data_IF_952491063071
#
_entry.id   IF_952491063071
#
_cell.length_a   1.000
_cell.length_b   1.000
_cell.length_c   1.000
_cell.angle_alpha   90.00
_cell.angle_beta   90.00
_cell.angle_gamma   90.00
#
_symmetry.space_group_name_H-M   'P 1'
#
loop_
_entity.id
_entity.type
_entity.pdbx_description
1 polymer ?
#
# COMPACT_ATOMS: atom_id res chain seq x y z
N UNK A 1 -44.47 22.95 29.87
CA UNK A 1 -42.94 22.89 29.25
C UNK A 1 -42.15 23.45 30.04
N UNK A 2 -41.25 22.95 30.91
CA UNK A 2 -40.09 23.09 31.33
C UNK A 2 -38.73 22.84 30.81
N UNK A 3 -38.01 23.87 30.38
CA UNK A 3 -36.52 22.98 29.59
C UNK A 3 -36.00 21.89 30.12
N UNK A 4 -35.51 21.17 29.38
CA UNK A 4 -34.79 20.18 29.46
C UNK A 4 -33.01 20.17 29.30
N UNK A 5 -32.96 21.43 30.31
CA UNK A 5 -31.44 21.49 30.30
C UNK A 5 -30.72 21.97 31.92
N UNK A 6 -31.56 21.67 33.35
CA UNK A 6 -31.32 21.16 33.92
C UNK A 6 -30.92 20.23 34.91
N UNK A 7 -29.86 19.33 34.29
CA UNK A 7 -29.61 18.39 35.02
C UNK A 7 -28.41 17.93 34.06
N UNK A 8 -27.21 18.62 33.94
CA UNK A 8 -26.02 18.17 33.64
C UNK A 8 -24.95 18.89 35.02
N UNK A 9 -24.38 18.25 35.80
CA UNK A 9 -23.70 18.64 36.56
C UNK A 9 -22.62 19.45 35.87
N UNK A 10 -22.23 20.65 36.50
CA UNK A 10 -20.90 21.25 35.81
C UNK A 10 -19.69 20.83 35.99
N UNK A 11 -18.63 20.94 34.57
CA UNK A 11 -17.00 20.59 34.72
C UNK A 11 -16.53 20.80 35.85
N UNK A 12 -17.01 21.98 36.84
CA UNK A 12 -16.05 21.78 38.07
C UNK A 12 -17.19 20.43 39.13
N UNK A 13 -17.99 20.54 39.16
CA UNK A 13 -18.91 19.14 40.17
C UNK A 13 -17.80 18.14 39.89
N UNK A 14 -18.05 17.66 38.71
CA UNK A 14 -17.20 16.43 38.04
C UNK A 14 -15.72 16.91 38.44
N UNK A 15 -15.25 17.66 38.25
CA UNK A 15 -13.34 18.12 39.18
C UNK A 15 -13.56 17.45 40.56
N UNK A 16 -14.50 18.26 41.01
CA UNK A 16 -14.54 17.83 42.92
C UNK A 16 -14.80 16.54 43.24
N UNK A 17 -15.56 16.19 42.24
CA UNK A 17 -15.46 14.57 42.16
C UNK A 17 -13.96 13.90 42.24
N UNK A 18 -14.10 13.75 40.77
CA UNK A 18 -12.68 13.45 40.78
C UNK A 18 -11.16 14.01 42.07
N UNK A 19 -11.66 15.40 41.87
CA UNK A 19 -10.14 15.11 42.88
C UNK A 19 -10.50 15.14 44.63
N UNK A 20 -11.89 14.47 45.07
CA UNK A 20 -12.05 13.53 46.12
C UNK A 20 -11.74 12.27 45.90
N UNK A 21 -11.99 11.42 45.08
CA UNK A 21 -11.47 10.19 44.62
C UNK A 21 -9.89 10.12 44.75
N UNK A 22 -9.11 11.06 43.90
CA UNK A 22 -7.85 11.22 43.70
C UNK A 22 -7.31 11.20 45.27
N UNK A 23 -7.73 12.15 46.48
CA UNK A 23 -6.85 12.73 47.72
C UNK A 23 -7.33 11.18 48.65
N UNK A 24 -8.05 10.32 47.88
CA UNK A 24 -7.95 9.21 48.80
C UNK A 24 -7.28 8.30 48.48
N UNK A 25 -6.23 8.17 47.39
CA UNK A 25 -5.45 6.99 46.81
C UNK A 25 -4.20 7.75 46.90
N UNK A 26 -3.67 8.57 47.12
CA UNK A 26 -2.54 9.45 47.06
C UNK A 26 -1.53 9.10 48.43
N UNK A 27 -1.31 8.12 49.01
CA UNK A 27 -0.40 8.46 50.46
C UNK A 27 1.07 8.80 49.75
N UNK A 28 2.09 10.09 50.22
CA UNK A 28 3.19 10.72 49.81
C UNK A 28 4.08 10.12 49.97
N UNK A 29 4.26 8.19 50.31
CA UNK A 29 5.52 7.83 50.36
C UNK A 29 6.04 6.46 49.58
N UNK A 30 6.61 6.56 48.81
CA UNK A 30 7.17 6.07 47.36
C UNK A 30 7.29 4.58 47.99
N UNK A 31 7.87 3.67 49.06
CA UNK A 31 8.75 3.03 49.29
C UNK A 31 7.54 2.10 50.08
N UNK A 32 6.42 1.61 49.95
CA UNK A 32 5.66 0.61 50.54
C UNK A 32 4.65 0.00 49.20
N UNK A 33 4.28 -1.28 49.42
CA UNK A 33 3.04 -1.36 48.74
C UNK A 33 1.70 -1.32 49.18
N UNK A 34 1.53 -0.53 48.10
CA UNK A 34 -0.23 -0.05 48.23
C UNK A 34 -0.75 -1.05 48.55
N UNK A 35 -1.69 -0.94 50.10
CA UNK A 35 -2.61 -1.55 50.85
C UNK A 35 -3.87 -1.39 50.09
N UNK A 36 -4.49 -2.68 49.71
CA UNK A 36 -5.62 -2.74 48.94
C UNK A 36 -6.63 -2.54 49.91
N UNK A 37 -7.46 -1.29 49.01
CA UNK A 37 -8.56 -0.79 49.48
C UNK A 37 -9.57 -1.27 50.05
N UNK A 38 -10.31 -1.30 51.12
CA UNK A 38 -11.03 -2.25 51.43
C UNK A 38 -12.72 -2.02 50.88
N UNK A 39 -13.55 -3.46 51.01
CA UNK A 39 -14.79 -3.07 50.40
C UNK A 39 -15.49 -1.97 51.00
N UNK A 40 -15.53 -1.63 52.48
CA UNK A 40 -16.03 -0.50 52.93
C UNK A 40 -15.68 0.73 52.35
N UNK A 41 -14.90 1.10 51.40
CA UNK A 41 -13.99 2.56 51.31
C UNK A 41 -15.14 2.64 49.68
N UNK A 42 -15.49 1.61 49.17
CA UNK A 42 -16.46 1.49 47.89
C UNK A 42 -17.65 1.34 48.19
N UNK A 43 -18.13 1.18 49.10
CA UNK A 43 -19.47 1.19 50.10
C UNK A 43 -19.94 2.73 49.76
N UNK A 44 -18.56 3.44 50.78
CA UNK A 44 -18.94 5.49 51.04
C UNK A 44 -19.61 5.78 49.57
N UNK A 45 -18.69 5.25 48.29
CA UNK A 45 -18.72 5.74 47.13
C UNK A 45 -20.07 5.44 46.16
N UNK A 46 -20.12 4.42 46.64
CA UNK A 46 -21.43 3.98 45.61
C UNK A 46 -22.75 4.72 46.59
N UNK A 47 -22.79 4.71 47.60
CA UNK A 47 -23.67 5.95 48.47
C UNK A 47 -23.96 7.09 48.28
N UNK A 48 -22.85 7.80 47.65
CA UNK A 48 -22.92 9.63 47.75
C UNK A 48 -23.81 9.48 45.56
N UNK A 49 -23.41 8.50 45.10
CA UNK A 49 -24.00 8.74 43.37
C UNK A 49 -25.19 7.94 44.06
N UNK A 50 -25.64 7.29 44.56
CA UNK A 50 -27.35 6.85 44.93
C UNK A 50 -28.06 7.62 46.01
N UNK A 51 -27.57 9.02 46.99
CA UNK A 51 -27.97 10.09 46.99
C UNK A 51 -28.43 11.09 45.92
N UNK A 52 -27.74 10.82 44.87
CA UNK A 52 -27.83 12.33 43.96
C UNK A 52 -28.92 11.86 42.56
N UNK A 53 -29.13 10.59 42.44
CA UNK A 53 -29.92 9.70 41.23
C UNK A 53 -31.54 9.18 41.69
N UNK A 54 -32.14 10.40 42.52
CA UNK A 54 -33.74 9.95 42.81
C UNK A 54 -34.64 11.01 42.03
N UNK A 55 -34.72 10.45 40.60
CA UNK A 55 -36.32 10.62 39.76
C UNK A 55 -36.54 9.44 38.80
N UNK A 56 -37.58 8.71 39.16
CA UNK A 56 -38.11 8.08 38.20
C UNK A 56 -38.59 8.80 36.85
N UNK A 57 -37.79 8.75 35.92
CA UNK A 57 -38.16 9.07 34.31
C UNK A 57 -37.14 8.74 33.50
N UNK A 58 -36.35 6.96 33.77
CA UNK A 58 -35.68 6.63 32.84
C UNK A 58 -36.08 5.27 32.02
N UNK A 59 -37.43 5.57 31.05
CA UNK A 59 -37.36 4.59 30.72
C UNK A 59 -38.13 4.97 28.86
N UNK A 60 -37.86 5.75 28.59
CA UNK A 60 -38.14 6.07 26.99
C UNK A 60 -37.06 6.65 26.55
N UNK A 61 -35.96 6.21 26.17
CA UNK A 61 -34.43 6.53 25.33
C UNK A 61 -34.14 5.61 24.94
N UNK A 62 -34.26 5.26 23.64
CA UNK A 62 -33.52 4.49 22.28
C UNK A 62 -31.54 4.76 22.72
N UNK A 63 -31.37 3.74 23.26
CA UNK A 63 -29.49 3.84 23.32
C UNK A 63 -28.93 3.66 21.69
N UNK A 64 -29.21 4.16 20.57
CA UNK A 64 -28.61 4.07 19.37
C UNK A 64 -27.83 4.98 19.36
N UNK A 65 -26.06 4.85 19.24
CA UNK A 65 -25.17 4.96 19.10
C UNK A 65 -24.79 6.06 20.26
N UNK A 66 -23.93 5.87 21.19
CA UNK A 66 -22.77 6.51 22.06
C UNK A 66 -21.77 5.96 21.35
N UNK A 67 -21.13 6.74 20.12
CA UNK A 67 -19.16 5.96 19.97
C UNK A 67 -18.68 6.73 20.65
N UNK A 68 -17.59 5.93 21.11
CA UNK A 68 -16.07 6.56 21.99
C UNK A 68 -15.77 7.78 21.62
N UNK A 69 -15.55 8.21 20.34
CA UNK A 69 -15.63 9.35 19.27
C UNK A 69 -16.50 10.89 20.26
N UNK A 70 -17.44 10.11 20.39
CA UNK A 70 -18.34 11.97 21.33
C UNK A 70 -17.49 12.04 22.44
N UNK A 71 -17.58 10.71 23.41
CA UNK A 71 -16.64 11.10 24.77
C UNK A 71 -14.98 11.99 24.17
N UNK A 72 -14.38 11.58 23.55
CA UNK A 72 -12.84 12.06 22.78
C UNK A 72 -13.36 13.36 22.51
N UNK A 73 -14.03 14.10 22.02
CA UNK A 73 -14.46 15.20 21.44
C UNK A 73 -14.38 15.72 22.80
N UNK A 74 -15.27 15.58 23.68
CA UNK A 74 -15.66 16.41 24.88
C UNK A 74 -14.24 16.50 25.43
N UNK A 75 -13.39 15.87 25.58
CA UNK A 75 -11.95 15.73 26.49
C UNK A 75 -10.90 16.36 25.83
N UNK A 76 -10.54 16.54 25.13
CA UNK A 76 -9.60 17.21 23.52
C UNK A 76 -8.17 16.42 23.98
N UNK A 77 -8.39 15.69 24.56
CA UNK A 77 -6.99 14.64 24.81
C UNK A 77 -7.03 12.78 24.67
N UNK A 78 -6.06 12.54 24.27
CA UNK A 78 -6.69 10.52 24.11
C UNK A 78 -6.34 9.74 25.76
N UNK A 79 -7.03 9.36 25.75
CA UNK A 79 -6.75 8.57 27.52
C UNK A 79 -6.57 7.70 27.96
N UNK A 80 -5.25 7.98 28.77
CA UNK A 80 -3.88 6.94 29.29
C UNK A 80 -5.04 5.65 29.65
N UNK A 81 -3.45 4.65 29.54
CA UNK A 81 -3.77 3.00 29.39
C UNK A 81 -4.47 2.30 30.85
N UNK A 82 -4.77 3.71 32.03
CA UNK A 82 -5.33 3.40 33.01
C UNK A 82 -6.33 3.61 33.09
N UNK A 83 -7.15 4.78 32.42
CA UNK A 83 -8.33 5.49 31.97
C UNK A 83 -9.11 3.94 31.12
N UNK A 84 -8.24 3.37 29.91
CA UNK A 84 -9.21 2.54 29.70
C UNK A 84 -9.25 1.32 30.13
N UNK A 85 -8.49 0.47 31.46
CA UNK A 85 -8.96 -0.28 32.11
C UNK A 85 -10.39 0.40 33.13
N UNK A 86 -10.40 1.53 33.54
CA UNK A 86 -12.12 1.75 34.16
C UNK A 86 -12.75 2.21 32.98
N UNK A 87 -12.91 2.12 31.72
CA UNK A 87 -13.92 1.87 30.99
C UNK A 87 -14.37 0.51 30.82
N UNK A 88 -13.72 -0.52 30.44
CA UNK A 88 -13.55 -1.78 30.84
C UNK A 88 -14.34 -2.51 31.91
N UNK A 89 -14.07 -1.69 33.56
CA UNK A 89 -14.70 -1.94 34.68
C UNK A 89 -15.90 -1.45 34.66
N UNK A 90 -16.39 -0.28 34.25
CA UNK A 90 -17.34 -0.04 34.03
C UNK A 90 -18.41 -0.70 33.10
N UNK A 91 -17.97 -1.05 31.87
CA UNK A 91 -18.58 -1.84 31.27
C UNK A 91 -18.75 -3.34 32.06
N UNK A 92 -18.09 -3.72 32.98
CA UNK A 92 -18.42 -4.86 33.67
C UNK A 92 -19.62 -4.81 34.53
N UNK A 93 -19.12 -3.46 35.40
CA UNK A 93 -20.39 -3.41 36.85
C UNK A 93 -21.57 -2.82 35.69
N UNK A 94 -21.59 -2.26 34.02
CA UNK A 94 -22.51 -2.31 33.59
C UNK A 94 -23.49 -4.09 33.77
N UNK A 95 -22.49 -4.45 33.16
CA UNK A 95 -22.87 -6.26 33.22
C UNK A 95 -23.09 -6.83 34.35
N UNK A 96 -23.08 -6.53 35.42
CA UNK A 96 -23.19 -6.63 36.61
C UNK A 96 -24.29 -6.27 37.32
N UNK A 97 -24.83 -5.02 36.98
CA UNK A 97 -26.14 -4.66 37.30
C UNK A 97 -27.14 -4.70 36.62
N UNK A 98 -27.46 -5.42 35.86
CA UNK A 98 -28.78 -5.95 34.88
C UNK A 98 -29.48 -5.02 34.06
N UNK A 99 -29.08 -4.70 32.44
CA UNK A 99 -29.71 -4.84 31.98
C UNK A 99 -29.48 -4.36 30.20
N UNK A 100 -29.00 -5.82 29.84
CA UNK A 100 -28.62 -5.80 27.82
C UNK A 100 -30.19 -6.68 27.63
N UNK A 101 -30.38 -5.97 27.02
CA UNK A 101 -31.48 -6.57 26.26
C UNK A 101 -30.95 -7.68 24.98
N UNK A 102 -31.50 -8.41 24.47
CA UNK A 102 -31.25 -9.71 23.93
C UNK A 102 -30.95 -9.92 22.66
N UNK A 103 -30.78 -8.42 22.17
CA UNK A 103 -29.63 -8.02 21.12
C UNK A 103 -28.19 -7.67 21.62
N UNK A 104 -27.97 -7.13 22.36
CA UNK A 104 -26.55 -7.51 23.36
C UNK A 104 -26.19 -8.56 23.41
N UNK A 105 -26.78 -8.94 24.34
CA UNK A 105 -26.74 -10.48 24.41
C UNK A 105 -26.17 -11.68 23.51
N UNK A 106 -27.10 -11.52 22.01
CA UNK A 106 -26.06 -12.13 21.16
C UNK A 106 -25.02 -11.34 20.38
N UNK A 107 -25.07 -10.42 20.62
CA UNK A 107 -23.35 -10.04 20.15
C UNK A 107 -22.39 -10.43 21.00
N UNK A 108 -22.56 -10.19 22.45
CA UNK A 108 -21.87 -10.95 23.66
C UNK A 108 -21.50 -13.01 23.22
N UNK A 109 -22.39 -13.46 23.21
CA UNK A 109 -22.37 -14.58 22.52
C UNK A 109 -21.58 -15.02 21.08
N UNK A 110 -21.98 -14.04 20.48
CA UNK A 110 -20.97 -14.33 19.24
C UNK A 110 -19.49 -14.27 19.53
N UNK A 111 -19.68 -12.74 20.02
CA UNK A 111 -17.99 -12.33 20.50
C UNK A 111 -16.94 -13.66 21.40
N UNK A 112 -17.99 -14.07 22.07
CA UNK A 112 -17.20 -15.01 23.45
C UNK A 112 -17.48 -16.15 22.49
N UNK A 113 -18.24 -17.00 21.59
CA UNK A 113 -18.13 -18.09 20.19
C UNK A 113 -16.84 -17.94 19.63
N UNK A 114 -16.85 -16.65 19.18
CA UNK A 114 -15.30 -16.32 17.94
C UNK A 114 -13.98 -16.24 19.02
N UNK A 115 -14.24 -15.93 20.28
CA UNK A 115 -12.70 -16.07 21.03
C UNK A 115 -12.68 -17.45 21.69
N UNK A 116 -13.59 -18.55 21.77
CA UNK A 116 -13.38 -20.05 21.93
C UNK A 116 -12.81 -20.69 20.77
N UNK A 117 -13.27 -20.36 19.53
CA UNK A 117 -13.36 -21.05 18.16
C UNK A 117 -11.21 -20.47 17.82
N UNK A 118 -10.86 -19.44 18.52
CA UNK A 118 -9.45 -19.06 18.39
C UNK A 118 -8.77 -19.88 19.59
N UNK A 119 -8.99 -19.94 20.86
CA UNK A 119 -8.54 -20.48 21.47
C UNK A 119 -8.44 -22.06 21.26
N UNK A 120 -9.13 -22.65 20.88
CA UNK A 120 -9.21 -23.86 20.41
C UNK A 120 -8.44 -24.73 19.05
N UNK A 121 -8.75 -23.52 17.93
CA UNK A 121 -7.54 -23.62 17.02
C UNK A 121 -5.79 -23.89 17.22
N UNK A 122 -5.72 -22.74 18.24
CA UNK A 122 -4.21 -22.49 18.41
C UNK A 122 -3.27 -23.08 19.79
N UNK A 123 -4.43 -23.64 19.91
CA UNK A 123 -3.77 -24.26 21.52
C UNK A 123 -4.05 -25.86 21.69
N UNK A 124 -4.44 -26.67 21.12
CA UNK A 124 -4.17 -27.67 21.19
C UNK A 124 -3.75 -28.69 19.92
N UNK A 125 -2.74 -29.27 19.63
CA UNK A 125 -2.63 -30.45 19.19
C UNK A 125 -0.74 -30.49 18.93
N UNK A 126 0.18 -30.73 19.97
CA UNK A 126 1.64 -31.36 19.26
C UNK A 126 1.54 -32.54 20.03
N UNK A 127 1.19 -33.58 18.84
CA UNK A 127 2.08 -34.81 18.79
C UNK A 127 2.71 -35.29 17.76
N UNK A 128 3.45 -36.35 17.63
CA UNK A 128 4.18 -36.68 16.64
C UNK A 128 4.34 -37.80 15.87
N UNK A 129 5.12 -37.77 14.42
CA UNK A 129 5.46 -38.88 14.09
C UNK A 129 6.45 -38.89 12.76
N UNK A 130 7.18 -40.24 12.74
CA UNK A 130 9.00 -39.84 12.04
C UNK A 130 8.62 -39.90 10.48
N UNK A 131 9.34 -39.70 9.71
CA UNK A 131 9.38 -39.86 8.60
C UNK A 131 10.48 -41.08 8.38
N UNK A 132 10.67 -42.27 7.68
CA UNK A 132 11.42 -43.22 7.24
C UNK A 132 12.43 -43.04 5.90
N UNK A 133 12.92 -43.45 4.93
CA UNK A 133 14.15 -43.26 3.90
C UNK A 133 13.75 -44.24 3.23
N UNK A 134 13.85 -44.31 1.71
CA UNK A 134 14.51 -45.42 0.98
C UNK A 134 14.45 -44.73 -0.51
N UNK A 135 15.23 -45.21 -0.99
CA UNK A 135 16.47 -45.98 -1.61
C UNK A 135 15.74 -45.78 -3.17
N UNK A 136 16.78 -45.45 -3.85
CA UNK A 136 16.79 -44.89 -5.23
C UNK A 136 17.73 -46.31 -6.21
N UNK A 137 17.35 -47.32 -7.40
CA UNK A 137 18.30 -47.50 -8.13
C UNK A 137 18.03 -47.39 -10.09
N UNK A 138 18.81 -46.33 -10.67
CA UNK A 138 19.44 -46.61 -11.93
C UNK A 138 18.70 -47.90 -13.08
N UNK A 139 19.02 -46.99 -14.49
CA UNK A 139 19.21 -47.89 -15.19
C UNK A 139 20.01 -47.12 -16.71
N UNK A 140 21.40 -47.54 -16.66
CA UNK A 140 22.60 -48.09 -17.89
C UNK A 140 21.75 -47.64 -19.58
N UNK A 141 22.66 -46.52 -20.05
CA UNK A 141 22.79 -46.08 -21.33
C UNK A 141 23.86 -46.63 -22.12
N UNK A 142 23.90 -47.29 -23.35
CA UNK A 142 24.75 -48.08 -23.77
C UNK A 142 25.75 -46.93 -24.71
N UNK A 143 26.76 -47.11 -24.46
CA UNK A 143 27.91 -46.65 -25.77
C UNK A 143 28.03 -47.29 -27.47
N UNK A 144 27.70 -46.38 -28.40
CA UNK A 144 28.11 -47.35 -29.41
C UNK A 144 29.39 -46.40 -30.33
N UNK A 145 30.39 -47.57 -31.18
CA UNK A 145 31.27 -47.08 -31.28
C UNK A 145 31.46 -45.99 -32.43
N UNK A 146 32.82 -45.59 -32.67
CA UNK A 146 32.95 -44.01 -33.70
C UNK A 146 33.55 -45.32 -34.85
N UNK A 147 33.45 -44.55 -35.82
CA UNK A 147 34.08 -45.17 -37.29
C UNK A 147 34.47 -43.98 -37.85
N UNK A 148 35.29 -43.72 -37.93
CA UNK A 148 36.23 -42.79 -39.50
C UNK A 148 35.41 -41.95 -40.70
N UNK A 149 35.97 -40.75 -40.71
CA UNK A 149 36.10 -39.80 -41.83
C UNK A 149 36.63 -39.04 -41.09
N UNK A 150 38.26 -38.69 -41.48
CA UNK A 150 39.12 -37.49 -40.65
C UNK A 150 39.56 -36.46 -41.87
N UNK A 151 38.59 -36.61 -43.21
CA UNK A 151 38.95 -35.44 -43.93
C UNK A 151 37.79 -34.10 -43.97
N UNK A 152 36.33 -35.16 -43.76
CA UNK A 152 35.16 -33.76 -43.33
C UNK A 152 35.08 -32.92 -42.15
N UNK A 153 36.01 -33.03 -41.00
CA UNK A 153 36.14 -32.68 -39.86
C UNK A 153 36.57 -31.15 -39.63
N UNK A 154 37.76 -31.19 -40.66
CA UNK A 154 38.20 -29.83 -41.00
C UNK A 154 37.44 -28.70 -41.69
N UNK A 155 36.47 -28.55 -42.23
CA UNK A 155 35.49 -28.15 -43.07
C UNK A 155 34.76 -27.41 -41.68
N UNK A 156 34.14 -28.36 -41.12
CA UNK A 156 32.95 -28.25 -39.97
C UNK A 156 33.56 -27.69 -38.57
N UNK A 157 35.35 -27.32 -38.49
CA UNK A 157 35.82 -26.93 -37.19
C UNK A 157 36.28 -25.32 -38.19
N UNK A 158 36.59 -24.70 -39.26
CA UNK A 158 36.49 -23.85 -40.01
C UNK A 158 35.32 -23.29 -40.40
N UNK A 159 34.25 -23.58 -40.35
CA UNK A 159 32.84 -23.03 -40.13
C UNK A 159 32.57 -22.70 -38.86
N UNK A 160 32.93 -23.95 -37.70
CA UNK A 160 31.85 -23.47 -36.57
C UNK A 160 33.03 -21.77 -35.92
N UNK A 161 34.69 -21.87 -36.09
CA UNK A 161 35.51 -20.87 -36.07
C UNK A 161 35.00 -19.25 -36.64
N UNK A 162 34.37 -19.25 -37.88
CA UNK A 162 33.94 -18.53 -38.29
C UNK A 162 32.48 -17.38 -37.97
N UNK A 163 31.84 -18.82 -37.86
CA UNK A 163 30.26 -18.27 -36.82
C UNK A 163 30.91 -18.29 -35.37
N UNK A 164 31.84 -18.73 -35.04
CA UNK A 164 31.97 -18.02 -33.39
C UNK A 164 32.63 -16.56 -33.73
N UNK A 165 33.85 -16.35 -34.46
CA UNK A 165 34.21 -15.19 -34.87
C UNK A 165 33.32 -14.37 -35.02
N UNK A 166 31.97 -14.03 -36.12
CA UNK A 166 30.57 -13.38 -36.29
C UNK A 166 30.27 -13.33 -35.15
N UNK A 167 29.63 -14.46 -34.26
CA UNK A 167 29.50 -14.57 -32.81
C UNK A 167 30.04 -13.26 -32.22
N UNK A 168 31.46 -13.86 -31.87
CA UNK A 168 32.02 -12.34 -30.84
C UNK A 168 31.95 -11.26 -31.62
N UNK A 169 32.01 -10.80 -32.90
CA UNK A 169 31.98 -9.84 -33.06
C UNK A 169 30.23 -9.04 -32.96
N UNK A 170 29.39 -9.63 -33.24
CA UNK A 170 28.07 -9.17 -32.90
C UNK A 170 27.79 -8.67 -31.42
N UNK A 171 28.63 -9.81 -30.58
CA UNK A 171 28.99 -9.55 -29.08
C UNK A 171 29.54 -8.73 -28.77
N UNK A 172 30.76 -8.61 -29.40
CA UNK A 172 31.51 -7.38 -28.99
C UNK A 172 30.47 -5.90 -29.73
N UNK A 173 30.32 -6.29 -30.21
CA UNK A 173 29.54 -5.05 -30.90
C UNK A 173 28.28 -4.70 -29.72
N UNK A 174 27.36 -5.91 -29.90
CA UNK A 174 26.28 -5.47 -28.66
C UNK A 174 26.65 -5.05 -27.02
N UNK A 175 28.08 -5.45 -26.99
CA UNK A 175 28.51 -5.20 -25.54
C UNK A 175 29.27 -3.07 -25.51
N UNK A 176 29.50 -2.64 -26.65
CA UNK A 176 30.14 -1.32 -26.74
C UNK A 176 29.01 -0.65 -27.59
N UNK A 177 27.95 -0.87 -27.49
CA UNK A 177 26.80 0.05 -27.99
C UNK A 177 26.07 -0.18 -26.78
N UNK A 178 26.95 0.60 -25.35
CA UNK A 178 26.54 1.92 -24.62
C UNK A 178 25.88 2.50 -25.27
N UNK A 179 24.66 2.79 -25.90
CA UNK A 179 24.25 4.18 -26.66
C UNK A 179 24.40 5.20 -25.39
N UNK A 180 24.90 6.17 -25.23
CA UNK A 180 24.93 7.11 -24.60
C UNK A 180 23.73 8.12 -24.77
N UNK A 181 22.60 7.99 -25.01
CA UNK A 181 20.99 8.46 -25.07
C UNK A 181 20.98 9.36 -23.34
N UNK A 182 21.68 10.65 -24.25
CA UNK A 182 21.15 11.49 -23.11
C UNK A 182 19.85 11.71 -23.31
N UNK A 183 19.20 11.30 -22.37
CA UNK A 183 17.46 12.24 -21.98
C UNK A 183 17.91 13.23 -22.07
N UNK A 184 17.24 14.23 -22.67
CA UNK A 184 17.06 15.47 -23.18
C UNK A 184 15.70 15.93 -22.73
N UNK A 185 15.25 15.90 -20.68
CA UNK A 185 14.05 16.56 -20.54
C UNK A 185 14.74 18.15 -20.63
N UNK A 186 13.50 18.79 -21.91
CA UNK A 186 13.81 20.48 -22.21
C UNK A 186 12.40 20.65 -21.69
N UNK A 187 12.25 22.01 -20.67
CA UNK A 187 10.89 22.25 -20.76
C UNK A 187 9.91 23.38 -21.98
N UNK A 188 9.00 23.16 -21.95
CA UNK A 188 8.13 23.89 -22.98
C UNK A 188 8.21 25.18 -23.12
N UNK A 189 8.65 26.03 -21.86
CA UNK A 189 9.20 27.33 -22.12
C UNK A 189 10.55 27.60 -22.49
N UNK A 190 10.59 28.19 -24.01
CA UNK A 190 11.54 28.46 -24.65
C UNK A 190 12.53 29.64 -24.16
N UNK A 191 12.26 30.09 -22.88
CA UNK A 191 12.95 31.35 -22.08
C UNK A 191 13.65 30.15 -20.88
N UNK A 192 12.93 29.44 -20.27
CA UNK A 192 13.56 28.70 -19.45
C UNK A 192 14.14 27.22 -19.48
N UNK A 193 15.39 27.25 -20.26
CA UNK A 193 16.16 26.40 -20.27
C UNK A 193 16.94 25.11 -19.11
N UNK A 194 15.65 24.18 -18.79
CA UNK A 194 16.22 23.30 -17.81
C UNK A 194 16.66 22.15 -18.78
N UNK A 195 17.39 21.55 -18.69
CA UNK A 195 18.44 20.65 -19.43
C UNK A 195 18.72 19.42 -18.04
N UNK A 196 18.22 18.36 -18.33
CA UNK A 196 18.05 17.18 -17.32
C UNK A 196 19.19 16.35 -18.48
N UNK A 197 20.34 16.03 -17.73
CA UNK A 197 21.65 14.89 -18.05
C UNK A 197 22.08 13.90 -16.74
N UNK A 198 21.92 12.47 -17.23
CA UNK A 198 22.27 11.59 -16.54
C UNK A 198 23.66 11.39 -16.53
N UNK A 199 24.86 11.99 -15.86
CA UNK A 199 26.05 10.98 -16.05
C UNK A 199 26.68 9.78 -15.71
N UNK A 200 25.49 8.54 -15.81
CA UNK A 200 25.70 7.30 -14.72
C UNK A 200 23.96 6.72 -15.50
N UNK A 201 24.44 6.07 -16.49
CA UNK A 201 23.39 5.74 -17.18
C UNK A 201 22.00 4.89 -16.86
N UNK A 202 21.68 5.17 -15.71
CA UNK A 202 20.62 4.11 -14.63
C UNK A 202 20.27 5.37 -14.24
N UNK A 203 18.70 5.45 -14.32
CA UNK A 203 17.95 5.84 -13.41
C UNK A 203 17.04 5.05 -12.45
N UNK A 204 18.07 4.37 -11.59
CA UNK A 204 18.03 3.89 -10.78
C UNK A 204 18.24 4.38 -9.78
N UNK A 205 17.94 4.32 -8.60
CA UNK A 205 18.42 4.89 -7.21
C UNK A 205 19.69 4.03 -6.40
N UNK A 206 20.69 4.56 -6.39
CA UNK A 206 21.10 6.16 -6.20
C UNK A 206 21.32 6.47 -7.47
N UNK A 207 20.49 7.50 -7.98
CA UNK A 207 20.66 8.31 -9.36
C UNK A 207 21.09 9.52 -9.17
N UNK A 208 22.64 9.89 -9.95
CA UNK A 208 22.94 11.43 -9.83
C UNK A 208 22.20 11.93 -11.21
N UNK A 209 21.13 13.33 -10.65
CA UNK A 209 20.53 13.79 -11.83
C UNK A 209 21.02 15.37 -11.61
N UNK A 210 21.83 16.05 -13.30
CA UNK A 210 22.66 17.83 -13.32
C UNK A 210 21.08 17.71 -14.08
N UNK A 211 20.97 18.81 -13.07
CA UNK A 211 20.01 20.47 -13.78
C UNK A 211 21.04 21.15 -14.28
N UNK A 212 20.97 21.11 -15.67
CA UNK A 212 21.72 22.20 -16.18
C UNK A 212 20.64 23.34 -16.47
N UNK A 213 20.83 24.70 -15.96
CA UNK A 213 19.91 25.63 -16.38
C UNK A 213 20.23 26.69 -16.61
N UNK A 214 19.79 27.85 -17.70
CA UNK A 214 20.39 29.09 -18.34
C UNK A 214 19.06 30.24 -18.29
N UNK A 215 19.01 31.21 -17.42
CA UNK A 215 18.32 32.18 -17.08
C UNK A 215 18.78 33.54 -17.52
N UNK A 216 19.76 33.59 -18.28
CA UNK A 216 20.42 34.97 -19.21
C UNK A 216 19.94 36.20 -19.53
N UNK A 217 18.57 35.60 -20.33
CA UNK A 217 17.74 36.38 -20.81
C UNK A 217 16.17 36.77 -20.21
N UNK A 218 16.34 36.32 -18.78
CA UNK A 218 15.68 36.73 -17.74
C UNK A 218 15.76 37.61 -16.40
N UNK A 219 15.51 38.47 -16.30
CA UNK A 219 15.54 39.62 -14.98
C UNK A 219 14.23 38.77 -14.10
N UNK A 220 15.41 38.73 -12.88
CA UNK A 220 14.81 37.85 -11.85
C UNK A 220 15.92 38.52 -10.27
N UNK A 221 15.13 38.68 -9.38
CA UNK A 221 15.88 38.94 -8.34
C UNK A 221 16.39 37.29 -7.64
N UNK A 222 15.80 36.45 -7.38
CA UNK A 222 15.81 35.37 -6.36
C UNK A 222 15.70 33.74 -7.56
N UNK A 223 16.93 33.14 -7.96
CA UNK A 223 16.40 31.60 -8.24
C UNK A 223 16.26 30.76 -7.42
N UNK A 224 15.78 29.70 -7.51
CA UNK A 224 15.27 28.60 -6.60
C UNK A 224 15.44 27.45 -7.41
N UNK A 225 15.98 25.67 -7.67
CA UNK A 225 15.75 24.82 -7.74
C UNK A 225 14.93 24.40 -6.38
N UNK A 226 13.27 23.67 -6.83
CA UNK A 226 12.76 23.23 -5.60
C UNK A 226 12.93 21.70 -5.79
N UNK A 227 13.15 21.39 -5.19
CA UNK A 227 12.77 19.19 -5.18
C UNK A 227 12.57 19.22 -3.82
N UNK A 228 11.53 18.24 -3.65
CA UNK A 228 10.43 17.45 -2.25
C UNK A 228 10.15 18.84 -1.30
N UNK A 229 10.04 19.91 -1.98
CA UNK A 229 9.39 21.51 -1.70
C UNK A 229 10.19 22.04 -1.08
N UNK A 230 11.91 21.89 -0.56
CA UNK A 230 12.90 22.10 -0.28
C UNK A 230 13.56 23.10 -1.77
N UNK A 231 13.55 24.60 -0.95
CA UNK A 231 14.57 25.17 -2.07
C UNK A 231 15.77 25.41 -1.78
N UNK A 232 16.34 25.29 -3.14
CA UNK A 232 17.93 25.23 -3.47
C UNK A 232 18.06 26.69 -4.11
N UNK A 233 19.14 27.34 -3.69
CA UNK A 233 19.51 28.73 -3.90
C UNK A 233 20.31 28.85 -5.75
N UNK A 234 20.02 29.35 -6.39
CA UNK A 234 20.61 29.10 -7.93
C UNK A 234 21.62 30.82 -7.87
N UNK A 235 22.75 30.52 -7.25
CA UNK A 235 23.39 31.72 -7.69
C UNK A 235 23.89 32.42 -8.78
N UNK A 236 23.93 31.58 -9.77
CA UNK A 236 23.96 32.25 -11.10
C UNK A 236 22.88 31.99 -12.22
N UNK A 237 23.02 33.07 -13.31
CA UNK A 237 22.27 32.93 -14.36
C UNK A 237 21.82 31.86 -14.94
N UNK A 238 23.07 30.92 -14.91
CA UNK A 238 23.53 29.77 -15.85
C UNK A 238 24.39 29.00 -15.29
N UNK A 239 24.38 27.62 -15.24
CA UNK A 239 24.66 26.48 -14.24
C UNK A 239 24.47 25.48 -14.33
N UNK A 240 24.80 24.13 -13.75
CA UNK A 240 24.30 23.28 -12.92
C UNK A 240 24.25 23.02 -11.46
N UNK A 241 23.14 21.95 -11.34
CA UNK A 241 22.90 21.12 -10.09
C UNK A 241 23.11 19.96 -9.98
N UNK A 242 23.47 19.50 -9.00
CA UNK A 242 23.54 17.97 -9.27
C UNK A 242 22.39 17.54 -7.63
N UNK A 243 21.46 16.78 -7.79
CA UNK A 243 20.88 15.85 -6.95
C UNK A 243 21.15 14.23 -7.23
N UNK A 244 21.20 13.87 -6.09
CA UNK A 244 20.79 12.41 -5.72
C UNK A 244 19.43 12.15 -5.43
N UNK A 245 19.19 11.21 -6.24
CA UNK A 245 17.64 10.52 -5.91
C UNK A 245 18.07 9.33 -5.36
N UNK A 246 17.48 8.62 -3.93
CA UNK A 246 17.91 7.79 -3.49
C UNK A 246 16.42 6.97 -3.31
N UNK A 247 15.43 6.98 -4.06
CA UNK A 247 14.20 6.60 -4.12
C UNK A 247 13.80 6.12 -5.55
N UNK A 248 13.08 5.26 -6.24
CA UNK A 248 12.45 5.56 -7.36
C UNK A 248 11.35 5.92 -6.72
N UNK A 249 10.80 6.64 -8.29
CA UNK A 249 9.59 7.24 -7.87
C UNK A 249 8.98 8.49 -9.07
N UNK A 250 8.09 9.15 -9.04
CA UNK A 250 7.83 10.41 -10.04
C UNK A 250 8.09 11.33 -9.12
N UNK A 251 8.34 12.48 -9.12
CA UNK A 251 9.56 13.16 -8.66
C UNK A 251 8.99 14.70 -9.05
N UNK A 252 8.12 15.44 -8.45
CA UNK A 252 7.78 16.79 -9.20
C UNK A 252 8.94 18.03 -8.71
N UNK A 253 9.53 18.44 -9.60
CA UNK A 253 10.40 18.77 -9.22
C UNK A 253 9.97 20.37 -10.08
N UNK A 254 10.77 21.73 -9.75
CA UNK A 254 10.53 23.02 -10.01
C UNK A 254 11.70 23.64 -10.33
N UNK A 255 11.80 24.93 -10.93
CA UNK A 255 12.08 26.18 -10.90
C UNK A 255 11.49 27.07 -10.43
N UNK A 256 11.99 27.93 -9.28
CA UNK A 256 11.20 29.56 -9.11
C UNK A 256 12.15 30.35 -9.52
N UNK A 257 11.68 31.58 -10.03
CA UNK A 257 12.49 32.88 -10.32
C UNK A 257 11.35 33.81 -9.86
N UNK A 258 11.61 34.32 -8.92
CA UNK A 258 10.80 35.03 -8.15
C UNK A 258 9.54 34.39 -7.40
N UNK A 259 8.45 34.96 -7.72
CA UNK A 259 7.13 34.61 -7.51
C UNK A 259 6.69 33.58 -8.98
N UNK A 260 7.29 32.96 -9.73
CA UNK A 260 7.22 32.36 -10.93
C UNK A 260 7.64 31.08 -10.73
N UNK A 261 6.87 30.07 -10.34
CA UNK A 261 7.22 28.32 -10.36
C UNK A 261 6.82 27.68 -12.06
N UNK A 262 7.54 26.71 -12.48
CA UNK A 262 7.54 26.13 -12.87
C UNK A 262 7.85 24.45 -12.78
N UNK A 263 6.81 23.59 -12.81
CA UNK A 263 6.98 22.17 -12.56
C UNK A 263 7.61 21.55 -13.59
N UNK A 264 7.88 20.41 -13.28
CA UNK A 264 7.94 19.25 -14.55
C UNK A 264 8.23 17.89 -13.21
N UNK A 265 7.85 16.89 -14.20
CA UNK A 265 7.88 15.49 -13.41
C UNK A 265 9.25 14.69 -13.90
N UNK A 266 10.07 14.18 -13.08
CA UNK A 266 10.51 13.56 -13.63
C UNK A 266 10.93 11.75 -12.46
N UNK A 267 11.21 11.25 -13.86
CA UNK A 267 10.74 9.45 -13.45
C UNK A 267 11.94 9.26 -13.58
N UNK A 268 12.28 8.95 -11.81
CA UNK A 268 13.25 8.28 -11.24
C UNK A 268 12.64 5.99 -11.30
N UNK A 269 13.01 5.37 -12.28
CA UNK A 269 13.34 4.31 -12.83
C UNK A 269 13.69 3.44 -11.87
N UNK A 270 13.06 2.06 -11.36
CA UNK A 270 13.33 1.36 -10.77
C UNK A 270 14.39 -0.38 -10.99
N UNK A 271 15.27 -0.62 -10.26
CA UNK A 271 15.98 -1.71 -11.20
C UNK A 271 15.02 -3.18 -10.69
N UNK A 272 13.85 -3.14 -10.78
CA UNK A 272 13.38 -4.21 -10.56
C UNK A 272 11.52 -3.75 -9.90
N UNK A 273 11.01 -4.40 -9.02
CA UNK A 273 9.97 -4.50 -7.96
C UNK A 273 10.61 -3.98 -6.88
N UNK A 274 10.06 -2.92 -6.08
CA UNK A 274 10.37 -2.45 -4.82
C UNK A 274 9.04 -2.85 -3.96
N UNK A 275 9.02 -2.98 -2.49
CA UNK A 275 7.59 -2.70 -1.86
C UNK A 275 7.92 -1.83 -0.92
N UNK A 276 6.64 -1.33 -0.45
CA UNK A 276 6.54 -0.34 0.55
C UNK A 276 5.51 -1.25 1.34
N UNK A 277 5.66 -0.93 2.64
CA UNK A 277 5.01 -1.72 3.46
C UNK A 277 4.39 -0.71 4.86
N UNK A 278 3.14 -0.25 4.82
CA UNK A 278 3.12 1.53 5.62
C UNK A 278 3.81 2.24 5.17
N UNK A 279 4.23 2.68 3.79
CA UNK A 279 5.33 3.58 3.06
C UNK A 279 6.29 3.83 3.60
N UNK A 280 6.96 2.06 4.65
CA UNK A 280 8.37 2.03 4.63
C UNK A 280 8.91 1.39 3.40
N UNK A 281 10.39 1.19 3.05
CA UNK A 281 10.71 0.69 2.08
C UNK A 281 11.21 -1.01 2.64
N UNK A 282 10.56 -1.91 2.39
CA UNK A 282 11.17 -2.98 2.37
C UNK A 282 11.90 -4.05 1.48
N UNK A 283 13.00 -4.61 1.86
CA UNK A 283 13.46 -5.75 0.89
C UNK A 283 12.20 -6.71 -0.10
N UNK A 284 11.99 -7.05 -1.00
CA UNK A 284 11.33 -8.30 -1.49
C UNK A 284 10.98 -9.43 -0.76
N UNK A 285 10.16 -9.82 -1.09
CA UNK A 285 9.74 -11.29 0.10
C UNK A 285 9.18 -12.10 -1.48
N UNK A 286 9.55 -13.30 -1.00
CA UNK A 286 8.58 -14.19 -2.11
C UNK A 286 7.99 -15.50 -1.53
N UNK A 287 7.01 -15.97 -1.66
CA UNK A 287 6.67 -17.11 -1.12
C UNK A 287 5.99 -17.72 -2.37
N UNK A 288 6.89 -19.08 -2.22
CA UNK A 288 6.01 -20.12 -3.32
C UNK A 288 6.08 -19.77 -4.49
N UNK A 289 6.95 -18.76 -5.03
CA UNK A 289 7.03 -17.71 -6.39
C UNK A 289 6.40 -16.74 -6.42
N UNK A 290 4.95 -16.74 -5.47
CA UNK A 290 4.64 -15.65 -5.17
C UNK A 290 5.34 -14.15 -4.63
N UNK A 291 4.83 -12.61 -5.49
CA UNK A 291 5.69 -11.82 -4.13
C UNK A 291 4.59 -12.07 -2.84
N UNK A 292 5.18 -11.49 -2.01
CA UNK A 292 4.21 -11.93 -1.11
C UNK A 292 5.03 -11.84 0.50
N UNK A 293 4.71 -10.90 1.73
CA UNK A 293 5.20 -10.40 2.64
C UNK A 293 3.90 -12.16 3.75
N UNK A 294 5.06 -12.80 4.59
CA UNK A 294 4.49 -13.55 5.77
C UNK A 294 4.64 -12.58 7.00
N UNK A 295 3.06 -12.24 7.64
CA UNK A 295 3.03 -11.31 8.69
C UNK A 295 4.11 -11.63 9.74
N UNK A 296 4.63 -12.94 9.87
CA UNK A 296 5.66 -13.41 10.64
C UNK A 296 7.34 -12.82 10.28
N UNK A 297 7.70 -12.26 9.25
CA UNK A 297 8.41 -11.31 8.48
C UNK A 297 8.65 -10.12 8.44
N UNK A 298 7.58 -9.51 9.05
CA UNK A 298 7.13 -8.18 9.19
C UNK A 298 7.13 -7.44 10.61
N UNK A 299 7.85 -6.33 10.63
CA UNK A 299 8.27 -5.74 11.86
C UNK A 299 7.24 -5.94 13.15
N UNK A 300 7.43 -5.98 14.35
CA UNK A 300 5.63 -6.15 15.23
C UNK A 300 4.92 -4.88 15.11
N UNK A 301 5.62 -3.63 15.25
CA UNK A 301 5.47 -2.25 15.02
C UNK A 301 4.15 -1.51 14.26
N UNK A 302 4.33 -3.16 12.70
CA UNK A 302 3.33 -2.13 11.76
C UNK A 302 2.30 -3.17 11.94
N UNK A 303 2.22 -4.19 13.15
CA UNK A 303 0.96 -5.20 13.39
C UNK A 303 0.11 -4.73 14.27
N UNK A 304 0.32 -3.47 15.04
CA UNK A 304 0.35 -3.19 16.66
C UNK A 304 -1.10 -2.36 16.31
N UNK A 305 -1.59 -1.67 15.02
CA UNK A 305 -2.68 -0.64 14.95
C UNK A 305 -3.35 -1.51 14.12
N UNK A 306 -3.09 -2.98 14.27
CA UNK A 306 -4.12 -3.68 13.08
C UNK A 306 -4.23 -3.34 11.40
N UNK A 307 -3.97 -2.22 11.08
CA UNK A 307 -4.15 -1.95 9.85
C UNK A 307 -2.51 -2.45 9.14
N UNK A 308 -3.03 -3.10 7.65
CA UNK A 308 -1.07 -3.05 7.55
C UNK A 308 -1.55 -2.52 6.14
N UNK A 309 -0.57 -1.96 5.32
CA UNK A 309 -0.97 -1.85 4.05
C UNK A 309 0.54 -2.02 2.98
N UNK A 310 0.32 -2.93 1.56
CA UNK A 310 1.49 -3.27 1.03
C UNK A 310 1.03 -3.38 -0.36
N UNK A 311 2.60 -2.64 -0.99
CA UNK A 311 2.59 -2.39 -2.44
C UNK A 311 3.63 -2.15 -3.08
N UNK A 312 3.21 -3.17 -4.05
CA UNK A 312 4.65 -3.85 -4.87
C UNK A 312 4.66 -2.83 -6.38
N UNK A 313 5.93 -2.24 -6.58
CA UNK A 313 5.55 -0.96 -7.54
C UNK A 313 6.90 -1.30 -8.15
N UNK A 314 6.77 -1.17 -9.56
CA UNK A 314 7.89 -1.13 -10.30
C UNK A 314 7.65 0.30 -11.37
N UNK A 315 8.89 1.02 -11.43
CA UNK A 315 8.85 2.37 -12.46
C UNK A 315 9.48 1.93 -13.71
N UNK A 316 9.04 2.05 -14.80
CA UNK A 316 9.62 1.42 -15.84
C UNK A 316 9.49 1.89 -17.50
N UNK A 317 10.24 2.09 -18.40
CA UNK A 317 9.53 2.40 -19.52
C UNK A 317 9.01 1.38 -20.27
N UNK A 318 7.62 0.56 -20.46
CA UNK A 318 7.44 -0.70 -21.24
C UNK A 318 7.59 -0.08 -22.68
N UNK A 319 7.36 0.82 -22.95
CA UNK A 319 7.05 1.43 -24.41
C UNK A 319 5.81 1.56 -24.43
N UNK A 320 4.65 0.94 -23.65
CA UNK A 320 2.96 0.62 -23.84
C UNK A 320 2.51 1.63 -23.45
N UNK A 321 1.51 1.90 -24.84
CA UNK A 321 0.68 3.02 -24.86
C UNK A 321 -0.81 2.43 -23.76
N UNK A 322 -0.96 3.07 -22.80
CA UNK A 322 -2.36 2.60 -22.25
C UNK A 322 -3.59 3.03 -23.28
N UNK A 323 -3.66 3.39 -23.72
CA UNK A 323 -4.91 3.52 -24.36
C UNK A 323 -5.14 2.44 -25.80
N UNK A 324 -4.03 1.95 -25.77
CA UNK A 324 -3.83 0.78 -26.43
C UNK A 324 -3.09 -0.38 -25.85
N UNK A 325 -3.96 -1.19 -24.41
CA UNK A 325 -2.73 -2.24 -23.97
C UNK A 325 -3.73 -3.04 -23.36
N UNK A 326 -3.37 -4.31 -22.55
CA UNK A 326 -3.74 -5.47 -22.07
C UNK A 326 -3.15 -5.59 -21.34
N UNK A 327 -3.38 -5.31 -19.56
CA UNK A 327 -2.38 -5.76 -18.24
C UNK A 327 -3.77 -6.66 -17.50
N UNK A 328 -2.39 -8.15 -17.39
CA UNK A 328 -3.16 -9.10 -16.47
C UNK A 328 -2.19 -9.35 -15.20
N UNK A 329 -2.82 -9.67 -14.28
CA UNK A 329 -2.21 -10.35 -13.17
C UNK A 329 -2.95 -11.01 -12.28
N UNK A 330 -2.28 -12.32 -11.64
CA UNK A 330 -2.71 -12.88 -10.65
C UNK A 330 -2.66 -12.75 -9.17
N UNK A 331 -3.70 -12.48 -8.24
CA UNK A 331 -3.65 -11.32 -7.18
C UNK A 331 -4.58 -12.33 -6.00
N UNK A 332 -4.16 -12.89 -4.88
CA UNK A 332 -5.09 -12.89 -4.10
C UNK A 332 -4.53 -12.10 -2.38
N UNK A 333 -5.54 -11.57 -1.80
CA UNK A 333 -5.64 -10.52 -0.21
C UNK A 333 -6.24 -11.62 0.63
N UNK A 334 -5.88 -12.89 1.30
CA UNK A 334 -6.95 -12.88 1.74
C UNK A 334 -7.18 -12.21 3.55
N UNK A 335 -8.01 -12.47 4.36
CA UNK A 335 -8.21 -11.83 5.75
C UNK A 335 -7.05 -12.20 6.50
N UNK A 336 -7.08 -13.21 6.80
CA UNK A 336 -5.68 -13.96 7.20
C UNK A 336 -4.49 -13.42 7.45
N UNK A 337 -3.79 -12.79 6.39
CA UNK A 337 -2.58 -11.73 5.44
C UNK A 337 -2.43 -10.61 6.09
N UNK A 338 -3.31 -10.27 7.17
CA UNK A 338 -3.50 -8.89 7.49
C UNK A 338 -4.52 -8.18 6.78
N UNK A 339 -5.67 -8.50 6.38
CA UNK A 339 -6.44 -7.38 5.73
C UNK A 339 -7.70 -7.10 6.89
N UNK A 340 -7.95 -5.83 6.76
CA UNK A 340 -9.05 -5.21 7.84
C UNK A 340 -10.31 -5.28 7.11
N UNK A 341 -11.14 -4.87 7.63
CA UNK A 341 -12.55 -4.30 7.41
C UNK A 341 -12.26 -3.78 6.03
N UNK A 342 -13.16 -4.46 4.92
CA UNK A 342 -13.26 -4.43 3.72
C UNK A 342 -11.72 -4.35 3.00
N UNK A 343 -11.18 -5.03 3.19
CA UNK A 343 -10.06 -5.20 2.57
C UNK A 343 -10.32 -5.25 1.02
N UNK A 344 -8.94 -5.12 0.00
CA UNK A 344 -8.90 -4.95 -1.62
C UNK A 344 -7.74 -5.53 -1.74
N UNK A 345 -7.59 -4.99 -3.11
CA UNK A 345 -6.55 -5.06 -4.10
C UNK A 345 -6.83 -4.25 -4.90
N UNK A 346 -6.01 -3.11 -4.97
CA UNK A 346 -5.62 -1.81 -6.09
C UNK A 346 -4.89 -1.84 -6.88
N UNK A 347 -5.01 -1.63 -7.99
CA UNK A 347 -4.24 -1.38 -9.02
C UNK A 347 -4.09 0.05 -9.63
N UNK A 348 -3.02 0.30 -9.58
CA UNK A 348 -2.69 2.01 -10.56
C UNK A 348 -1.33 1.76 -11.31
N UNK A 349 -2.09 1.89 -12.22
CA UNK A 349 -1.14 2.18 -13.76
C UNK A 349 -0.98 3.58 -13.75
N UNK A 350 0.14 4.14 -14.23
CA UNK A 350 0.01 5.61 -14.29
C UNK A 350 0.79 5.77 -16.15
N UNK A 351 -0.05 6.66 -16.61
CA UNK A 351 0.61 6.98 -17.67
C UNK A 351 1.21 8.25 -17.94
N UNK A 352 2.27 8.14 -19.08
CA UNK A 352 3.05 9.42 -19.13
C UNK A 352 2.71 10.11 -20.71
N UNK A 353 3.14 11.27 -20.60
CA UNK A 353 2.74 12.26 -22.48
C UNK A 353 4.09 13.13 -22.18
N UNK A 354 5.01 13.25 -23.55
CA UNK A 354 5.83 14.01 -23.52
C UNK A 354 6.87 14.38 -22.18
N UNK A 355 7.10 13.03 -21.12
CA UNK A 355 7.52 12.86 -19.60
C UNK A 355 7.18 13.40 -18.66
N UNK A 356 5.46 13.79 -18.84
CA UNK A 356 5.13 14.56 -17.77
C UNK A 356 3.99 13.35 -17.62
N UNK A 357 3.56 13.05 -16.22
CA UNK A 357 2.08 12.48 -16.16
C UNK A 357 0.77 13.16 -16.70
N UNK A 358 0.31 12.43 -17.46
CA UNK A 358 -0.59 12.36 -18.62
C UNK A 358 -1.87 12.48 -17.24
N UNK A 359 -2.36 10.87 -17.47
CA UNK A 359 -3.74 10.25 -17.12
C UNK A 359 -3.39 9.05 -16.35
N UNK A 360 -4.26 8.12 -15.37
CA UNK A 360 -4.00 6.90 -14.90
C UNK A 360 -4.91 6.25 -15.70
N UNK A 361 -4.75 4.75 -14.95
CA UNK A 361 -6.01 3.32 -14.45
C UNK A 361 -5.58 3.29 -13.33
N UNK A 362 -6.65 3.39 -12.17
CA UNK A 362 -7.01 3.35 -11.08
C UNK A 362 -8.13 2.16 -10.96
N UNK A 363 -8.24 1.43 -10.54
CA UNK A 363 -9.63 0.29 -10.09
C UNK A 363 -8.96 -0.39 -8.56
N UNK A 364 -9.89 -0.91 -7.89
CA UNK A 364 -9.44 -1.64 -6.66
C UNK A 364 -11.01 -2.97 -6.92
N UNK A 365 -10.42 -4.30 -6.30
CA UNK A 365 -11.62 -4.95 -6.22
C UNK A 365 -11.43 -5.34 -4.77
N UNK A 366 -12.47 -5.38 -3.88
CA UNK A 366 -12.78 -5.29 -2.85
C UNK A 366 -13.64 -6.47 -2.55
N UNK A 367 -13.69 -6.54 -1.57
CA UNK A 367 -14.28 -8.07 -0.44
C UNK A 367 -16.15 -7.50 -0.44
N UNK A 368 -16.42 -8.46 -0.67
CA UNK A 368 -18.21 -8.66 -0.45
C UNK A 368 -19.05 -8.11 0.76
N UNK A 369 -20.10 -6.93 0.07
CA UNK A 369 -20.60 -6.48 0.69
C UNK A 369 -19.72 -4.85 1.23
N UNK A 370 -18.64 -4.80 0.46
CA UNK A 370 -18.00 -3.45 0.38
C UNK A 370 -17.79 -2.74 -0.55
N UNK A 371 -18.78 -2.95 -1.65
CA UNK A 371 -18.83 -2.03 -3.43
C UNK A 371 -18.56 -0.42 -2.84
N UNK A 372 -19.37 0.16 -1.75
CA UNK A 372 -18.85 1.40 -1.39
C UNK A 372 -17.70 2.19 -1.45
N UNK A 373 -16.22 1.06 -1.32
CA UNK A 373 -15.20 1.49 -1.42
C UNK A 373 -14.37 0.92 -2.43
N UNK A 374 -15.36 0.32 -3.42
CA UNK A 374 -14.90 0.27 -4.85
C UNK A 374 -14.25 1.48 -5.36
N UNK A 375 -13.26 1.77 -6.64
CA UNK A 375 -13.11 2.93 -7.24
C UNK A 375 -12.66 2.36 -8.43
N UNK A 376 -13.01 3.15 -9.26
CA UNK A 376 -12.30 3.14 -10.54
C UNK A 376 -12.68 4.19 -11.46
N UNK A 377 -11.22 4.59 -12.58
CA UNK A 377 -10.78 5.40 -12.71
C UNK A 377 -9.95 5.16 -14.31
N UNK A 378 -10.31 5.62 -15.42
CA UNK A 378 -9.35 5.12 -16.69
C UNK A 378 -9.25 6.83 -17.31
N UNK A 379 -8.50 7.69 -17.82
CA UNK A 379 -7.50 8.73 -18.18
C UNK A 379 -8.82 9.96 -16.99
N UNK A 380 -9.85 10.83 -17.73
CA UNK A 380 -10.77 11.30 -16.87
C UNK A 380 -11.79 11.15 -16.47
N UNK A 381 -12.53 9.82 -16.84
CA UNK A 381 -13.69 8.59 -16.44
C UNK A 381 -13.17 8.22 -15.18
N UNK A 382 -13.98 8.51 -14.32
CA UNK A 382 -13.72 7.98 -13.04
C UNK A 382 -15.36 7.63 -12.25
N UNK A 383 -15.62 6.45 -12.01
CA UNK A 383 -16.34 5.83 -10.90
C UNK A 383 -15.94 5.83 -9.21
N UNK A 384 -16.74 5.88 -8.36
CA UNK A 384 -17.34 5.37 -6.62
C UNK A 384 -18.28 4.87 -6.07
N UNK A 385 -18.18 3.89 -5.48
CA UNK A 385 -19.33 3.26 -4.90
C UNK A 385 -19.59 4.25 -3.79
N UNK A 386 -18.48 5.10 -3.32
CA UNK A 386 -19.01 6.64 -2.55
C UNK A 386 -19.72 7.65 -3.13
N UNK A 387 -19.90 7.70 -4.42
CA UNK A 387 -20.92 8.88 -4.82
C UNK A 387 -21.84 8.27 -5.11
N UNK A 388 -22.70 6.36 -5.16
CA UNK A 388 -23.36 6.01 -5.58
C UNK A 388 -23.63 5.33 -6.69
N UNK A 389 -22.07 5.51 -7.68
CA UNK A 389 -21.77 4.61 -8.70
C UNK A 389 -21.61 3.16 -8.67
N UNK A 390 -22.73 2.33 -9.38
CA UNK A 390 -22.96 1.34 -9.20
C UNK A 390 -21.34 -0.23 -9.45
N UNK A 391 -21.12 -0.38 -8.31
CA UNK A 391 -19.84 -1.06 -8.42
C UNK A 391 -19.50 -2.28 -7.75
N UNK A 392 -20.82 -2.98 -8.02
CA UNK A 392 -21.51 -4.34 -7.11
C UNK A 392 -20.61 -5.40 -7.36
N UNK A 393 -20.00 -4.87 -8.96
CA UNK A 393 -19.28 -6.03 -9.69
C UNK A 393 -17.76 -6.33 -9.42
N UNK A 394 -17.53 -5.37 -9.09
CA UNK A 394 -16.19 -4.98 -8.02
C UNK A 394 -15.79 -5.71 -7.05
N UNK A 395 -17.11 -6.53 -6.39
CA UNK A 395 -16.99 -7.25 -4.74
C UNK A 395 -16.35 -8.84 -5.63
N UNK A 396 -15.44 -9.09 -4.60
CA UNK A 396 -15.57 -10.49 -4.44
C UNK A 396 -15.02 -11.34 -3.28
N UNK A 397 -14.89 -12.42 -3.30
CA UNK A 397 -13.96 -12.91 -2.35
C UNK A 397 -12.59 -13.47 -2.50
N UNK A 398 -11.79 -12.24 -2.15
CA UNK A 398 -10.40 -12.34 -2.26
C UNK A 398 -9.44 -13.14 -1.44
N UNK A 399 -9.65 -14.05 -0.54
CA UNK A 399 -9.41 -15.41 -0.10
C UNK A 399 -8.57 -16.79 -1.00
N UNK A 400 -8.91 -16.48 -2.20
CA UNK A 400 -8.47 -17.33 -3.43
C UNK A 400 -7.54 -16.50 -4.58
N UNK A 401 -6.27 -17.08 -5.49
CA UNK A 401 -5.89 -16.10 -6.40
C UNK A 401 -7.27 -16.08 -7.80
N UNK A 402 -7.25 -14.93 -7.79
CA UNK A 402 -7.88 -14.60 -8.96
C UNK A 402 -7.07 -14.24 -10.21
N UNK A 403 -7.59 -14.67 -11.33
CA UNK A 403 -7.21 -13.61 -13.05
C UNK A 403 -7.80 -12.54 -13.53
N UNK A 404 -7.02 -11.45 -12.79
CA UNK A 404 -7.57 -10.10 -13.38
C UNK A 404 -7.06 -9.32 -14.51
N UNK A 405 -7.84 -9.15 -15.67
CA UNK A 405 -7.54 -8.27 -17.02
C UNK A 405 -8.41 -7.08 -17.03
N UNK A 406 -7.23 -5.85 -17.22
CA UNK A 406 -7.65 -5.17 -17.84
C UNK A 406 -7.54 -4.32 -19.27
N UNK A 407 -7.95 -4.36 -20.56
CA UNK A 407 -7.90 -4.04 -21.50
C UNK A 407 -8.88 -2.91 -21.66
N UNK A 408 -7.98 -1.77 -22.73
CA UNK A 408 -7.98 -0.87 -23.33
C UNK A 408 -8.04 -0.69 -24.51
N UNK A 409 -8.79 -0.35 -25.45
CA UNK A 409 -8.82 -0.09 -26.68
C UNK A 409 -9.77 0.86 -27.54
N UNK A 410 -9.67 1.39 -28.29
CA UNK A 410 -10.63 2.87 -28.75
C UNK A 410 -11.15 3.51 -27.74
N UNK A 411 -10.44 3.64 -27.20
CA UNK A 411 -11.14 4.57 -25.45
C UNK A 411 -12.47 3.58 -24.73
N UNK A 412 -12.14 2.19 -25.33
CA UNK A 412 -13.59 1.36 -24.37
C UNK A 412 -12.10 0.95 -23.56
N UNK A 413 -12.95 0.67 -22.09
CA UNK A 413 -12.32 0.31 -21.31
C UNK A 413 -12.51 -0.98 -20.58
N UNK A 414 -12.26 -2.48 -20.70
CA UNK A 414 -13.16 -3.26 -20.07
C UNK A 414 -12.07 -4.14 -19.29
N UNK A 415 -12.61 -4.97 -17.95
CA UNK A 415 -12.40 -5.12 -16.42
C UNK A 415 -12.74 -6.45 -16.42
N UNK A 416 -12.29 -7.24 -16.37
CA UNK A 416 -12.47 -8.83 -16.42
C UNK A 416 -11.69 -9.58 -15.01
N UNK A 417 -12.78 -10.65 -14.59
CA UNK A 417 -11.71 -11.24 -13.24
C UNK A 417 -12.36 -12.76 -13.61
N UNK A 418 -11.32 -13.96 -13.75
CA UNK A 418 -11.66 -14.81 -14.01
C UNK A 418 -12.26 -15.25 -15.47
N UNK A 419 -11.76 -14.97 -16.38
CA UNK A 419 -12.37 -14.91 -17.76
C UNK A 419 -13.72 -14.07 -18.06
N UNK A 420 -14.60 -13.31 -16.77
CA UNK A 420 -15.99 -12.68 -16.65
C UNK A 420 -15.29 -11.01 -16.93
N UNK A 421 -16.37 -11.01 -17.73
CA UNK A 421 -16.30 -8.77 -17.25
C UNK A 421 -16.87 -8.76 -16.47
N UNK A 422 -16.18 -7.96 -16.18
CA UNK A 422 -17.50 -7.46 -14.42
C UNK A 422 -17.70 -5.79 -15.07
N UNK A 423 -16.92 -4.96 -15.75
CA UNK A 423 -16.85 -3.47 -15.60
C UNK A 423 -16.62 -3.43 -17.84
N UNK A 424 -17.51 -2.61 -18.44
CA UNK A 424 -16.83 -1.93 -19.38
C UNK A 424 -17.79 -0.77 -20.10
N UNK A 425 -16.63 0.19 -20.37
CA UNK A 425 -17.67 1.28 -20.65
C UNK A 425 -16.74 2.17 -21.48
N UNK A 426 -16.97 3.49 -21.95
CA UNK A 426 -15.85 4.45 -22.84
C UNK A 426 -15.78 5.42 -21.68
N UNK A 427 -14.57 5.29 -22.17
CA UNK A 427 -13.18 6.81 -21.08
C UNK A 427 -13.36 8.02 -21.90
N UNK A 428 -12.57 9.27 -21.31
CA UNK A 428 -12.10 10.30 -21.71
C UNK A 428 -11.00 10.83 -21.43
N UNK A 429 -9.98 11.23 -22.08
CA UNK A 429 -8.25 11.52 -22.04
C UNK A 429 -7.64 10.93 -22.76
N UNK A 430 -6.58 11.35 -22.26
CA UNK A 430 -5.68 10.02 -23.05
C UNK A 430 -4.74 9.73 -21.71
N UNK A 431 -4.63 8.10 -21.96
CA UNK A 431 -3.62 7.75 -20.67
C UNK A 431 -1.86 7.68 -20.81
N UNK A 432 -1.86 7.80 -22.46
CA UNK A 432 -0.04 8.01 -22.65
C UNK A 432 0.57 6.32 -22.14
N UNK A 433 2.31 6.40 -22.27
CA UNK A 433 2.61 5.70 -22.49
C UNK A 433 3.06 4.98 -20.92
N UNK A 434 2.59 3.78 -20.34
CA UNK A 434 2.56 3.02 -18.96
C UNK A 434 4.35 3.69 -18.65
N UNK A 435 4.49 4.39 -17.63
CA UNK A 435 5.91 4.03 -16.83
C UNK A 435 5.86 3.52 -15.59
N UNK A 436 4.42 3.53 -14.59
CA UNK A 436 4.54 3.70 -13.28
C UNK A 436 3.81 2.16 -13.12
N UNK A 437 3.85 0.79 -12.25
CA UNK A 437 2.64 0.17 -12.06
C UNK A 437 2.79 -0.20 -10.59
N UNK A 438 1.77 0.07 -9.80
CA UNK A 438 1.47 -0.38 -8.46
C UNK A 438 0.51 -1.67 -8.12
N UNK A 439 0.67 -2.00 -7.26
CA UNK A 439 -0.18 -2.87 -7.13
C UNK A 439 -0.54 -3.29 -5.50
N UNK A 440 -1.92 -2.71 -4.99
CA UNK A 440 -1.83 -2.37 -3.59
C UNK A 440 -2.69 -3.44 -3.02
N UNK A 441 -2.32 -3.21 -1.50
CA UNK A 441 -2.99 -4.70 -0.61
C UNK A 441 -3.62 -3.79 0.56
N UNK A 442 -4.94 -3.74 0.49
CA UNK A 442 -5.21 -3.30 2.36
C UNK A 442 -5.23 -4.98 2.98
N UNK A 443 -3.55 -5.15 3.31
CA UNK A 443 -3.41 -6.76 3.62
C UNK A 443 -1.71 -6.53 2.92
N UNK A 444 -1.50 -7.84 3.65
CA UNK A 444 -0.06 -8.72 2.93
C UNK A 444 0.02 -8.71 1.60
N UNK A 445 -1.23 -9.27 1.05
CA UNK A 445 -1.11 -9.26 -0.13
C UNK A 445 -0.44 -10.62 -1.12
N UNK A 446 -0.52 -11.29 -2.01
CA UNK A 446 0.34 -11.75 -3.07
C UNK A 446 -0.07 -11.40 -4.11
N UNK A 447 1.23 -11.87 -5.01
CA UNK A 447 0.93 -11.49 -6.81
C UNK A 447 1.70 -12.52 -7.62
N UNK A 448 1.27 -13.62 -8.14
CA UNK A 448 1.63 -14.91 -8.38
C UNK A 448 2.10 -14.51 -9.62
N UNK A 449 2.14 -13.57 -10.60
CA UNK A 449 2.31 -13.69 -12.07
C UNK A 449 1.43 -12.08 -12.19
N UNK A 450 2.34 -10.75 -13.60
CA UNK A 450 1.45 -9.82 -13.72
C UNK A 450 2.18 -9.90 -15.35
N UNK A 451 1.36 -9.56 -16.42
CA UNK A 451 2.14 -9.36 -17.83
C UNK A 451 1.02 -7.75 -18.17
N UNK A 452 1.78 -7.14 -19.07
CA UNK A 452 1.48 -5.67 -20.01
C UNK A 452 1.90 -6.10 -21.17
N UNK A 453 0.78 -5.71 -22.12
CA UNK A 453 0.91 -6.00 -23.73
C UNK A 453 0.55 -5.24 -24.52
N UNK A 454 1.20 -4.40 -25.63
CA UNK A 454 0.66 -3.63 -26.46
C UNK A 454 0.04 -3.92 -27.21
N UNK A 455 -1.54 -3.60 -27.72
CA UNK A 455 -2.53 -4.72 -28.54
C UNK A 455 -2.18 -4.42 -29.93
N UNK A 456 -1.08 -3.02 -30.36
CA UNK A 456 -0.22 -3.20 -31.74
C UNK A 456 0.63 -3.32 -32.45
N UNK A 457 1.51 -4.32 -30.86
CA UNK A 457 2.84 -4.45 -31.31
C UNK A 457 3.20 -5.76 -30.55
N UNK A 458 3.83 -6.57 -30.72
CA UNK A 458 4.76 -7.60 -30.10
C UNK A 458 5.30 -7.28 -29.10
N UNK A 459 5.07 -5.99 -28.11
CA UNK A 459 5.74 -5.70 -26.85
C UNK A 459 5.01 -5.94 -25.82
N UNK A 460 5.47 -6.98 -25.36
CA UNK A 460 5.08 -7.35 -23.37
C UNK A 460 6.17 -7.69 -22.91
N UNK A 461 5.46 -7.15 -21.54
CA UNK A 461 6.67 -7.69 -20.50
C UNK A 461 5.96 -8.82 -19.25
N UNK A 462 6.36 -9.69 -18.98
CA UNK A 462 5.73 -10.03 -17.62
C UNK A 462 6.81 -11.11 -16.89
N UNK A 463 6.15 -10.65 -15.78
CA UNK A 463 6.76 -11.21 -14.43
C UNK A 463 6.13 -12.55 -13.61
N UNK A 464 7.06 -13.41 -12.97
CA UNK A 464 6.22 -14.56 -12.84
C UNK A 464 6.88 -14.96 -11.06
N UNK A 465 7.77 -13.62 -11.20
CA UNK A 465 8.23 -13.49 -9.85
C UNK A 465 9.25 -14.91 -9.05
N UNK A 466 9.76 -15.66 -9.71
CA UNK A 466 10.03 -16.80 -9.84
C UNK A 466 11.82 -17.03 -9.19
N UNK A 467 12.00 -15.67 -8.67
CA UNK A 467 13.32 -15.42 -7.90
C UNK A 467 14.51 -15.82 -8.33
#
# INVERSE_FOLDING_TARGET
MKNANDVLLSTEEVNAILQRAWSHTSSPNRNKPVDRLKVSDWDVLAEDIKIRCSSEEFSQYEINTFSGEAYMKLLGKPLSKKSRSIYVLVLFILIVEHKLDDKDKAHLANFLKARNHFLQKYFVSDQTNPVTTAENPNTNIKKKTASSSYVQRYWWVSLIALNGLLLMKNFAFSTTRTENSKEIIETTDERIKLKMTNKKFRFHPPCDVVFDYDFKDISYKEAFLVIYGQKIPLDASQGSYTHTFTAPGVSKVAIQLDNTIKYFDLVIRSNGWFALVDNINMPLKYKNGALHYDLKDLPAQLLEDGQLYTNYTKIHDWEVNGDDMTFEARVKNPLEEGGISCYDVAFDLVGFKDNSIAESISFNLVTLDCERYANLKVGKTAFSGQKGDNLVASTLDLSSYHDVRFETHDHCAKISVDDQVIHEFIYSGEVGDIKYIQIGFMGSGSIDWLEIKSNKSDISYRDDFNG
#
